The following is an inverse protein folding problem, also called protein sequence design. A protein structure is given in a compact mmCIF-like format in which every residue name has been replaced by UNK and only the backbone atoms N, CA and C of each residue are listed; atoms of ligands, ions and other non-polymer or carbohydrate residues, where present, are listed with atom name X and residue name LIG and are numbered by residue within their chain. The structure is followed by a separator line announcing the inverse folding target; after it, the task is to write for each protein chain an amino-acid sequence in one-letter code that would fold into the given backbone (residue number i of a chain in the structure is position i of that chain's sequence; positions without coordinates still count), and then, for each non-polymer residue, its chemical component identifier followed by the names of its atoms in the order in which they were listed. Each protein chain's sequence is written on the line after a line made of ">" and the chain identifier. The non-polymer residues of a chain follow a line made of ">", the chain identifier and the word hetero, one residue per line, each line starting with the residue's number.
data_IF_416074979929
#
_entry.id   IF_416074979929
#
_cell.length_a   1.000
_cell.length_b   1.000
_cell.length_c   1.000
_cell.angle_alpha   90.00
_cell.angle_beta   90.00
_cell.angle_gamma   90.00
#
_symmetry.space_group_name_H-M   'P 1'
#
loop_
_entity.id
_entity.type
_entity.pdbx_description
1 polymer ?
#
# COMPACT_ATOMS: atom_id res chain seq x y z
N UNK A 1 -8.30 2.65 -12.43
CA UNK A 1 -7.91 3.44 -10.91
C UNK A 1 -7.93 2.21 -9.84
N UNK A 2 -7.07 1.71 -9.62
CA UNK A 2 -7.75 0.93 -8.15
C UNK A 2 -7.60 1.61 -6.89
N UNK A 3 -8.35 1.57 -6.06
CA UNK A 3 -8.53 2.64 -5.12
C UNK A 3 -7.97 1.69 -3.95
N UNK A 4 -6.89 2.30 -3.30
CA UNK A 4 -6.07 0.86 -2.04
C UNK A 4 -6.09 2.11 -0.99
N UNK A 5 -6.81 1.65 -0.01
CA UNK A 5 -6.92 2.56 1.16
C UNK A 5 -7.56 4.25 0.98
N UNK A 6 -8.39 4.37 0.42
CA UNK A 6 -8.63 5.82 0.04
C UNK A 6 -8.08 6.38 -0.70
N UNK A 7 -6.75 5.90 -1.80
CA UNK A 7 -5.37 6.14 -2.19
C UNK A 7 -5.79 5.64 -3.37
N UNK A 8 -5.65 6.79 -4.73
CA UNK A 8 -5.65 6.34 -5.55
C UNK A 8 -4.46 5.87 -6.58
N UNK A 9 -3.74 4.60 -6.31
CA UNK A 9 -2.77 3.52 -6.76
C UNK A 9 -2.73 3.77 -8.10
N UNK A 10 -1.33 3.94 -8.94
CA UNK A 10 -1.43 4.32 -10.41
C UNK A 10 -1.15 2.67 -10.88
N UNK A 11 -2.56 2.87 -11.96
CA UNK A 11 -2.54 1.42 -12.64
C UNK A 11 -1.85 0.57 -13.50
N UNK A 12 -0.66 1.34 -14.30
CA UNK A 12 0.23 1.13 -14.75
C UNK A 12 1.85 0.99 -14.32
N UNK A 13 1.89 0.94 -12.75
CA UNK A 13 3.02 0.46 -12.32
C UNK A 13 2.88 -0.68 -11.40
N UNK A 14 4.48 -1.15 -12.02
CA UNK A 14 4.45 -2.70 -11.01
C UNK A 14 4.30 -2.62 -9.44
N UNK A 15 3.10 -3.81 -8.76
CA UNK A 15 2.46 -3.65 -7.67
C UNK A 15 3.06 -3.17 -6.39
N UNK A 16 4.61 -3.05 -6.07
CA UNK A 16 5.75 -2.75 -5.16
C UNK A 16 5.85 -1.23 -5.14
N UNK A 17 5.79 -0.63 -6.93
CA UNK A 17 6.07 0.87 -6.96
C UNK A 17 4.91 1.11 -6.57
N UNK A 18 3.94 0.54 -7.01
CA UNK A 18 2.04 1.52 -6.91
C UNK A 18 1.88 1.46 -5.61
N UNK A 19 2.39 0.63 -4.37
CA UNK A 19 2.13 0.78 -2.99
C UNK A 19 2.80 2.04 -2.56
N UNK A 20 3.69 1.69 -3.12
CA UNK A 20 4.80 2.64 -2.36
C UNK A 20 4.20 4.52 -2.30
N UNK A 21 3.35 4.41 -3.39
CA UNK A 21 2.43 5.53 -3.35
C UNK A 21 2.12 5.94 -2.06
N UNK A 22 1.45 5.80 -1.33
CA UNK A 22 0.86 5.57 -0.02
C UNK A 22 1.85 5.82 0.85
N UNK A 23 2.05 7.12 1.78
CA UNK A 23 2.67 7.40 2.63
C UNK A 23 2.65 6.66 3.91
N UNK A 24 3.80 6.06 3.98
CA UNK A 24 3.93 5.07 5.75
C UNK A 24 4.46 3.20 4.64
N UNK A 25 3.90 3.49 3.52
CA UNK A 25 5.10 2.07 2.68
C UNK A 25 5.96 2.47 1.47
N UNK A 26 6.75 2.11 2.49
CA UNK A 26 8.27 2.20 1.55
C UNK A 26 8.31 0.66 0.98
N UNK A 27 9.83 0.34 0.02
CA UNK A 27 9.96 -0.53 -0.49
C UNK A 27 9.71 -1.83 0.19
N UNK A 28 10.43 -1.78 1.27
CA UNK A 28 10.44 -2.76 2.06
C UNK A 28 9.11 -3.77 2.07
N UNK A 29 8.05 -2.66 3.08
CA UNK A 29 6.80 -3.06 3.42
C UNK A 29 5.96 -3.03 2.20
N UNK A 30 6.00 -2.51 1.28
CA UNK A 30 5.67 -3.32 -0.22
C UNK A 30 6.00 -4.23 -0.69
N UNK A 31 7.14 -4.92 -0.52
CA UNK A 31 7.61 -5.76 -0.76
C UNK A 31 7.30 -6.80 -0.09
N UNK A 32 6.88 -6.87 1.50
CA UNK A 32 6.44 -7.61 2.49
C UNK A 32 5.20 -8.10 2.26
N UNK A 33 4.47 -6.80 1.89
CA UNK A 33 2.81 -7.17 1.44
C UNK A 33 2.52 -7.56 -0.02
N UNK A 34 3.44 -7.51 -1.01
CA UNK A 34 3.22 -8.36 -1.80
C UNK A 34 3.37 -9.98 -1.32
N UNK A 35 4.44 -10.44 -1.02
CA UNK A 35 4.79 -11.68 -0.30
C UNK A 35 3.71 -12.61 0.32
N UNK A 36 3.25 -11.70 1.08
CA UNK A 36 2.04 -12.06 2.28
C UNK A 36 0.44 -12.51 1.65
N UNK A 37 0.26 -11.38 0.51
CA UNK A 37 -0.70 -11.60 0.07
C UNK A 37 -0.17 -12.71 -1.33
N UNK A 38 0.71 -12.91 -1.45
CA UNK A 38 1.56 -13.69 -2.62
C UNK A 38 1.03 -13.75 -4.14
N UNK A 39 1.63 -12.02 -4.00
CA UNK A 39 1.72 -11.27 -5.78
C UNK A 39 2.81 -11.34 -6.10
N UNK A 40 3.32 -11.90 -7.31
CA UNK A 40 4.45 -11.06 -7.76
C UNK A 40 4.99 -9.31 -8.24
N UNK A 41 5.78 -8.79 -7.29
CA UNK A 41 6.15 -7.39 -6.96
C UNK A 41 6.09 -6.57 -8.45
N UNK A 42 6.78 -8.15 -9.54
CA UNK A 42 6.80 -7.19 -11.25
C UNK A 42 5.50 -6.95 -11.89
N UNK A 43 4.44 -7.38 -11.30
CA UNK A 43 2.47 -7.65 -12.00
C UNK A 43 2.56 -6.39 -11.67
N UNK A 44 1.42 -5.73 -13.10
CA UNK A 44 1.10 -4.50 -12.71
C UNK A 44 -0.12 -4.44 -12.19
N UNK A 45 -0.37 -3.35 -11.27
CA UNK A 45 -1.69 -3.13 -10.87
C UNK A 45 -3.29 -3.64 -11.70
N UNK A 46 -2.97 -3.10 -13.07
CA UNK A 46 -4.08 -3.19 -14.08
C UNK A 46 -4.00 -5.11 -14.23
N UNK A 47 -3.41 -5.69 -13.89
CA UNK A 47 -3.48 -7.55 -14.43
C UNK A 47 -3.52 -8.10 -12.70
N UNK A 48 -3.63 -7.64 -11.64
CA UNK A 48 -4.47 -8.05 -10.92
C UNK A 48 -5.51 -8.26 -10.61
N UNK A 49 -5.91 -9.72 -10.37
CA UNK A 49 -7.28 -9.86 -9.90
C UNK A 49 -8.19 -9.09 -8.58
N UNK A 50 -9.42 -9.25 -8.71
CA UNK A 50 -9.97 -8.20 -7.31
C UNK A 50 -9.62 -8.65 -5.73
N UNK A 51 -9.34 -10.17 -6.17
CA UNK A 51 -9.41 -10.79 -4.73
C UNK A 51 -7.76 -10.59 -4.23
N UNK A 52 -6.70 -10.58 -5.01
CA UNK A 52 -5.45 -9.86 -4.72
C UNK A 52 -5.54 -8.74 -4.57
N UNK A 53 -6.35 -7.65 -4.70
CA UNK A 53 -6.08 -6.01 -4.26
C UNK A 53 -7.16 -6.06 -3.11
N UNK A 54 -8.51 -7.14 -2.65
CA UNK A 54 -9.15 -6.81 -1.56
C UNK A 54 -8.24 -7.23 -0.47
N UNK A 55 -6.92 -8.56 -0.68
CA UNK A 55 -5.91 -8.78 0.03
C UNK A 55 -4.98 -7.76 0.77
N UNK A 56 -4.44 -7.27 -0.40
CA UNK A 56 -4.00 -5.89 -0.24
C UNK A 56 -4.88 -4.71 0.52
N UNK A 57 -5.63 -4.67 0.46
CA UNK A 57 -6.68 -3.86 1.28
C UNK A 57 -6.46 -4.18 2.72
N UNK A 58 -6.83 -5.33 2.69
CA UNK A 58 -7.02 -5.66 4.14
C UNK A 58 -5.62 -5.92 5.06
N UNK A 59 -4.70 -5.96 4.36
CA UNK A 59 -3.18 -5.81 4.82
C UNK A 59 -3.01 -4.72 5.36
N UNK A 60 -3.07 -3.59 4.70
CA UNK A 60 -2.90 -1.83 4.62
C UNK A 60 -3.63 -1.71 5.72
N UNK A 61 -4.91 -2.03 5.82
CA UNK A 61 -6.23 -1.37 6.52
C UNK A 61 -5.62 -2.07 8.23
N UNK A 62 -4.98 -3.49 8.33
CA UNK A 62 -3.84 -3.03 9.96
C UNK A 62 -2.89 -2.20 10.48
N UNK A 63 -1.83 -1.45 8.85
CA UNK A 63 -1.32 -0.57 8.95
C UNK A 63 -1.49 0.71 9.27
N UNK A 64 -0.30 1.62 10.41
CA UNK A 64 -0.92 2.78 10.12
C UNK A 64 -0.47 3.84 9.28
N UNK A 65 -0.93 4.16 8.69
CA UNK A 65 -0.99 4.43 6.99
C UNK A 65 -1.23 5.68 7.09
N UNK A 66 -0.41 7.14 6.56
CA UNK A 66 -0.90 8.51 5.73
C UNK A 66 -1.82 9.30 6.51
N UNK A 67 -2.94 9.11 7.00
CA UNK A 67 -3.63 10.60 7.52
C UNK A 67 -3.07 10.30 9.71
N UNK A 68 -2.70 8.81 9.57
CA UNK A 68 -2.96 8.37 11.23
C UNK A 68 -1.47 8.43 11.72
N UNK A 69 -0.79 7.94 10.60
CA UNK A 69 0.69 8.15 10.57
C UNK A 69 1.72 9.96 11.06
N UNK A 70 0.87 10.41 9.77
CA UNK A 70 1.23 11.71 9.89
C UNK A 70 0.67 12.71 11.13
N UNK A 71 -0.08 12.33 11.69
CA UNK A 71 -0.92 12.72 12.94
C UNK A 71 0.33 12.44 14.01
N UNK A 72 0.49 10.90 13.88
CA UNK A 72 1.40 10.15 15.28
C UNK A 72 2.49 11.78 15.42
N UNK A 73 3.41 11.61 14.07
CA UNK A 73 4.72 11.76 14.05
C UNK A 73 4.62 13.22 13.88
N UNK A 74 3.37 14.31 13.86
CA UNK A 74 3.24 15.77 14.65
C UNK A 74 3.03 16.06 15.87
N UNK A 75 2.11 14.70 16.14
CA UNK A 75 2.33 14.81 18.03
C UNK A 75 3.50 14.81 18.48
N UNK A 76 4.27 13.67 18.54
CA UNK A 76 5.82 13.28 18.63
C UNK A 76 6.56 14.23 18.85
N UNK A 77 6.62 14.99 17.29
CA UNK A 77 7.25 16.43 17.21
C UNK A 77 7.28 17.46 18.09
N UNK A 78 6.00 17.64 18.36
CA UNK A 78 5.26 18.68 19.42
C UNK A 78 4.83 18.23 21.10
N UNK A 79 6.02 17.35 21.52
CA UNK A 79 6.09 16.16 22.85
C UNK A 79 7.00 16.94 23.14
#
# INVERSE_FOLDING_TARGET
>A
MARIAGINVPDHKHAVIALTAIYGIGRKTASDICSEVGVLPSVKIKDLAEDKLESIRNVIAKMTVEGDLRREVSMNIKR
#
